data_IF_877613466371
#
_entry.id   IF_877613466371
#
_cell.length_a   1.000
_cell.length_b   1.000
_cell.length_c   1.000
_cell.angle_alpha   90.00
_cell.angle_beta   90.00
_cell.angle_gamma   90.00
#
_symmetry.space_group_name_H-M   'P 1'
#
loop_
_entity.id
_entity.type
_entity.pdbx_description
1 polymer ?
#
# COMPACT_ATOMS: atom_id res chain seq x y z
N UNK A 1 4.72 13.04 -6.09
CA UNK A 1 5.15 12.91 -7.43
C UNK A 1 3.78 12.73 -8.16
N UNK A 2 3.07 11.79 -8.52
CA UNK A 2 1.71 11.73 -8.96
C UNK A 2 0.50 12.71 -8.78
N UNK A 3 0.32 12.85 -7.58
CA UNK A 3 -0.69 14.06 -7.58
C UNK A 3 -0.05 15.33 -7.98
N UNK A 4 1.09 15.59 -7.83
CA UNK A 4 1.40 16.87 -8.07
C UNK A 4 1.96 17.28 -9.79
N UNK A 5 2.35 15.98 -10.13
CA UNK A 5 2.56 16.00 -11.76
C UNK A 5 1.37 16.47 -12.69
N UNK A 6 0.66 14.89 -11.97
CA UNK A 6 -0.42 14.68 -13.09
C UNK A 6 -2.04 15.11 -12.33
N UNK A 7 -2.71 14.81 -10.89
CA UNK A 7 -3.73 15.56 -10.38
C UNK A 7 -3.95 16.84 -9.91
N UNK A 8 -3.67 18.14 -11.10
CA UNK A 8 -3.92 19.64 -10.45
C UNK A 8 -5.47 20.18 -10.54
N UNK A 9 -6.49 19.20 -11.27
CA UNK A 9 -7.64 19.23 -10.84
C UNK A 9 -8.39 18.68 -9.81
N UNK A 10 -7.81 17.65 -8.71
CA UNK A 10 -8.20 17.19 -8.30
C UNK A 10 -7.58 18.29 -6.67
N UNK A 11 -6.25 18.65 -6.64
CA UNK A 11 -6.15 19.57 -6.31
C UNK A 11 -6.61 20.62 -6.10
N UNK A 12 -7.45 21.43 -6.95
CA UNK A 12 -7.96 22.38 -7.22
C UNK A 12 -9.40 22.51 -6.20
N UNK A 13 -10.16 21.11 -6.77
CA UNK A 13 -11.67 20.44 -6.25
C UNK A 13 -11.35 20.55 -5.09
N UNK A 14 -10.46 19.52 -4.36
CA UNK A 14 -10.57 19.45 -3.30
C UNK A 14 -10.56 20.51 -2.18
N UNK A 15 -9.50 21.80 -2.82
CA UNK A 15 -9.08 22.90 -1.88
C UNK A 15 -10.45 23.58 -1.91
N UNK A 16 -11.13 23.63 -2.76
CA UNK A 16 -12.82 24.11 -3.24
C UNK A 16 -13.80 23.67 -1.80
N UNK A 17 -13.66 23.02 -1.61
CA UNK A 17 -14.74 21.71 -0.68
C UNK A 17 -14.28 21.11 0.42
N UNK A 18 -12.78 22.00 1.23
CA UNK A 18 -12.11 21.40 2.43
C UNK A 18 -11.72 20.14 2.26
N UNK A 19 -11.40 18.92 1.29
CA UNK A 19 -10.89 17.49 1.10
C UNK A 19 -9.65 17.70 0.47
N UNK A 20 -8.66 16.21 1.24
CA UNK A 20 -7.85 15.80 0.88
C UNK A 20 -7.71 15.61 -0.86
N UNK A 21 -7.06 15.80 -2.09
CA UNK A 21 -7.01 15.38 -3.36
C UNK A 21 -6.62 13.88 -3.26
N UNK A 22 -5.69 13.15 -2.47
CA UNK A 22 -6.18 11.92 -2.57
C UNK A 22 -7.34 11.06 -2.34
N UNK A 23 -8.33 11.62 -1.32
CA UNK A 23 -9.60 11.02 -1.19
C UNK A 23 -10.35 11.26 -2.87
N UNK A 24 -10.47 12.00 -3.36
CA UNK A 24 -10.69 12.61 -4.92
C UNK A 24 -10.22 11.37 -5.91
N UNK A 25 -8.69 11.17 -6.10
CA UNK A 25 -8.16 9.89 -6.68
C UNK A 25 -8.54 9.34 -6.10
N UNK A 26 -8.42 8.76 -4.56
CA UNK A 26 -9.01 7.20 -4.47
C UNK A 26 -10.59 7.07 -5.08
N UNK A 27 -11.27 7.45 -4.34
CA UNK A 27 -12.64 7.81 -5.11
C UNK A 27 -12.79 7.04 -6.45
N UNK A 28 -12.09 8.00 -7.44
CA UNK A 28 -11.65 7.74 -8.98
C UNK A 28 -10.93 6.12 -9.36
N UNK A 29 -10.45 5.78 -8.74
CA UNK A 29 -9.44 4.58 -8.50
C UNK A 29 -10.35 3.90 -8.48
N UNK A 30 -11.30 3.63 -7.14
CA UNK A 30 -11.90 2.26 -6.70
C UNK A 30 -12.79 1.95 -7.73
N UNK A 31 -12.84 3.25 -9.17
CA UNK A 31 -13.95 2.24 -9.83
C UNK A 31 -12.80 1.45 -11.38
N UNK A 32 -11.59 1.87 -11.27
CA UNK A 32 -10.73 0.47 -11.86
C UNK A 32 -10.96 -0.93 -11.36
N UNK A 33 -10.68 -1.82 -12.13
CA UNK A 33 -10.80 -3.32 -11.44
C UNK A 33 -9.32 -3.82 -11.34
N UNK A 34 -9.21 -4.64 -10.14
CA UNK A 34 -7.98 -5.35 -9.56
C UNK A 34 -7.46 -5.78 -10.93
N UNK A 35 -6.24 -5.05 -10.48
CA UNK A 35 -5.03 -5.69 -12.18
C UNK A 35 -4.93 -4.52 -13.28
N UNK A 36 -5.80 -3.61 -13.26
CA UNK A 36 -6.26 -2.64 -14.01
C UNK A 36 -6.08 -2.56 -15.54
N UNK A 37 -6.85 -3.63 -15.74
CA UNK A 37 -6.89 -4.31 -17.48
C UNK A 37 -6.01 -4.76 -17.90
N UNK A 38 -4.62 -5.44 -16.79
CA UNK A 38 -3.98 -6.04 -17.06
C UNK A 38 -2.23 -4.62 -17.27
N UNK A 39 -2.65 -4.07 -17.17
CA UNK A 39 -1.17 -2.73 -17.00
C UNK A 39 -1.17 -2.57 -15.79
N UNK A 40 0.63 -2.84 -15.90
CA UNK A 40 1.21 -2.66 -14.68
C UNK A 40 2.72 -1.85 -14.33
N UNK A 41 2.47 -1.14 -13.93
CA UNK A 41 3.49 -0.49 -13.20
C UNK A 41 4.41 -1.45 -12.09
N UNK A 42 5.40 -0.59 -12.94
CA UNK A 42 6.93 -1.17 -12.17
C UNK A 42 8.10 -0.41 -11.57
N UNK A 43 8.12 -0.07 -10.18
CA UNK A 43 9.33 0.48 -9.96
C UNK A 43 9.65 0.48 -8.54
N UNK A 44 11.12 0.20 -8.08
CA UNK A 44 11.00 0.24 -6.52
C UNK A 44 12.30 1.55 -6.36
N UNK A 45 12.31 2.23 -5.85
CA UNK A 45 13.40 3.24 -5.10
C UNK A 45 13.65 3.35 -4.07
N UNK A 46 13.19 2.17 -2.93
CA UNK A 46 13.52 1.65 -1.52
C UNK A 46 14.39 0.31 -1.95
N UNK A 47 15.63 0.83 -1.39
CA UNK A 47 16.48 0.01 -0.80
C UNK A 47 16.89 -1.40 -1.47
N UNK A 48 18.45 -1.40 -1.67
CA UNK A 48 18.58 -1.97 -2.18
C UNK A 48 19.30 -3.44 -1.52
N UNK A 49 18.23 -4.53 -1.72
CA UNK A 49 17.97 -6.03 -0.81
C UNK A 49 18.85 -6.65 -1.96
N UNK A 50 19.34 -7.43 -0.75
CA UNK A 50 20.10 -8.92 -2.06
C UNK A 50 19.45 -9.38 -3.07
N UNK A 51 17.98 -9.49 -2.94
CA UNK A 51 17.27 -10.21 -4.10
C UNK A 51 16.05 -8.94 -4.71
N UNK A 52 16.72 -7.48 -4.54
CA UNK A 52 15.79 -6.53 -5.38
C UNK A 52 16.66 -5.67 -5.50
N UNK A 53 16.86 -5.28 -6.57
CA UNK A 53 17.08 -4.43 -7.40
C UNK A 53 16.72 -3.15 -7.52
N UNK A 54 16.95 -1.99 -6.98
CA UNK A 54 16.56 -0.71 -7.71
C UNK A 54 16.09 -0.86 -9.22
N UNK A 55 14.54 -0.40 -9.69
CA UNK A 55 13.88 -0.54 -10.77
C UNK A 55 13.85 0.92 -11.40
N UNK A 56 13.82 1.50 -12.32
CA UNK A 56 13.43 2.42 -12.73
C UNK A 56 11.86 2.47 -13.18
N UNK A 57 11.10 3.61 -12.84
CA UNK A 57 9.55 3.66 -13.30
C UNK A 57 9.09 3.70 -14.58
N UNK A 58 8.32 2.44 -15.02
CA UNK A 58 7.74 1.53 -15.71
C UNK A 58 6.23 1.65 -16.09
N UNK A 59 5.74 1.71 -16.79
CA UNK A 59 4.22 1.48 -17.07
C UNK A 59 4.36 0.47 -18.46
N UNK A 60 3.33 -0.62 -18.61
CA UNK A 60 3.48 -1.36 -19.86
C UNK A 60 2.24 -2.16 -19.91
N UNK A 61 1.71 -2.59 -20.65
CA UNK A 61 0.56 -3.63 -21.01
C UNK A 61 -0.59 -2.74 -21.12
N UNK A 62 -0.58 -1.55 -21.78
CA UNK A 62 -1.76 -0.51 -21.43
C UNK A 62 -1.97 -0.45 -23.32
N UNK A 63 -3.18 -0.03 -23.21
CA UNK A 63 -3.51 0.51 -24.73
C UNK A 63 -3.89 1.64 -24.83
N UNK A 64 -4.25 2.38 -25.78
CA UNK A 64 -4.20 3.78 -26.17
C UNK A 64 -5.83 4.35 -26.18
N UNK A 65 -6.50 3.27 -25.13
CA UNK A 65 -7.41 4.20 -25.13
C UNK A 65 -7.78 4.40 -23.39
N UNK A 66 -8.71 5.82 -24.01
CA UNK A 66 -8.74 7.07 -22.82
C UNK A 66 -9.66 6.36 -21.63
N UNK A 67 -11.02 5.88 -22.09
CA UNK A 67 -11.78 5.42 -21.50
C UNK A 67 -11.61 4.82 -20.31
N UNK A 68 -10.33 3.48 -20.47
CA UNK A 68 -9.76 2.35 -19.69
C UNK A 68 -8.49 2.92 -18.87
N UNK A 69 -7.47 3.65 -20.10
CA UNK A 69 -6.51 3.71 -19.43
C UNK A 69 -5.80 5.69 -19.39
N UNK A 70 -6.68 6.07 -18.20
CA UNK A 70 -6.55 7.44 -17.76
C UNK A 70 -5.67 7.21 -16.69
N UNK A 71 -5.71 8.81 -15.89
CA UNK A 71 -4.35 9.23 -14.90
C UNK A 71 -4.80 7.96 -13.91
N UNK A 72 -6.10 7.77 -13.40
CA UNK A 72 -6.42 7.19 -12.55
C UNK A 72 -6.38 5.86 -12.37
N UNK A 73 -6.60 4.93 -13.48
CA UNK A 73 -5.43 3.89 -14.19
C UNK A 73 -4.24 3.63 -13.77
N UNK A 74 -3.29 4.30 -14.21
CA UNK A 74 -2.16 4.76 -13.67
C UNK A 74 -1.84 5.37 -12.33
N UNK A 75 -3.19 5.63 -11.41
CA UNK A 75 -2.72 5.78 -10.44
C UNK A 75 -3.03 4.84 -9.09
N UNK A 76 -3.92 3.67 -9.57
CA UNK A 76 -4.23 3.03 -9.07
C UNK A 76 -3.31 1.31 -9.34
N UNK A 77 -2.46 1.42 -10.87
CA UNK A 77 -1.48 0.83 -10.72
C UNK A 77 0.03 1.03 -9.91
N UNK A 78 -0.28 2.56 -9.88
CA UNK A 78 1.03 2.73 -8.40
C UNK A 78 0.82 2.03 -7.77
N UNK A 79 -0.81 2.26 -6.82
CA UNK A 79 -0.60 1.15 -5.58
C UNK A 79 -0.71 0.16 -5.38
N UNK A 80 -1.15 -0.93 -6.70
CA UNK A 80 -0.51 -2.43 -6.64
C UNK A 80 0.48 -2.87 -7.24
N UNK A 81 1.35 -1.82 -7.56
CA UNK A 81 2.98 -2.01 -7.21
C UNK A 81 3.30 -1.64 -6.15
N UNK A 82 2.99 -0.94 -5.16
CA UNK A 82 3.65 -1.17 -4.21
C UNK A 82 2.91 -2.39 -3.14
N UNK A 83 1.88 -2.44 -3.37
CA UNK A 83 1.61 -4.11 -2.96
C UNK A 83 2.54 -5.35 -3.22
N UNK A 84 2.66 -5.34 -4.42
CA UNK A 84 3.36 -6.26 -5.05
C UNK A 84 4.49 -6.65 -4.77
N UNK A 85 5.27 -5.49 -4.22
CA UNK A 85 6.88 -5.42 -3.44
C UNK A 85 6.46 -5.85 -1.97
N UNK A 86 5.25 -5.32 -1.63
CA UNK A 86 5.33 -5.60 -0.09
C UNK A 86 5.12 -7.15 -0.05
N UNK A 87 4.52 -7.78 -0.87
CA UNK A 87 4.30 -9.27 -1.04
C UNK A 87 5.49 -9.56 -1.40
N UNK A 88 6.47 -9.27 -1.99
CA UNK A 88 7.90 -9.75 -2.09
C UNK A 88 8.40 -10.04 -0.94
N UNK A 89 8.06 -9.07 -0.48
CA UNK A 89 9.28 -8.61 1.05
C UNK A 89 8.86 -10.03 2.29
N UNK A 90 7.22 -10.24 1.87
CA UNK A 90 6.69 -11.06 2.78
C UNK A 90 7.36 -12.59 2.44
N UNK A 91 7.23 -12.95 0.60
CA UNK A 91 8.19 -13.83 0.52
C UNK A 91 9.56 -14.13 1.19
N UNK A 92 10.38 -12.85 0.85
CA UNK A 92 11.89 -12.81 1.69
C UNK A 92 11.76 -13.14 3.18
N UNK A 93 11.25 -12.83 4.05
CA UNK A 93 11.05 -13.10 5.09
C UNK A 93 10.53 -14.12 5.41
N UNK A 94 9.66 -14.69 5.01
CA UNK A 94 9.33 -16.42 5.28
C UNK A 94 10.40 -17.08 4.44
N UNK A 95 11.44 -16.99 3.67
CA UNK A 95 12.66 -17.64 2.85
C UNK A 95 13.62 -17.32 4.23
N UNK A 96 13.90 -16.37 4.59
CA UNK A 96 14.84 -15.78 5.90
C UNK A 96 14.59 -16.51 7.24
N UNK A 97 13.48 -16.55 7.61
CA UNK A 97 13.18 -16.86 9.25
C UNK A 97 12.06 -18.11 9.34
N UNK A 98 11.78 -18.72 7.99
CA UNK A 98 10.31 -19.77 8.20
C UNK A 98 9.27 -19.27 8.66
N UNK A 99 9.04 -18.20 8.85
CA UNK A 99 7.85 -17.40 9.53
C UNK A 99 7.27 -16.77 8.20
N UNK A 100 5.90 -16.94 8.55
CA UNK A 100 5.21 -15.81 7.53
C UNK A 100 4.03 -14.95 8.53
N UNK A 101 3.79 -13.99 8.29
CA UNK A 101 2.54 -13.00 9.13
C UNK A 101 1.50 -13.92 8.81
N UNK A 102 0.64 -13.72 9.93
CA UNK A 102 -0.76 -14.13 9.27
C UNK A 102 -1.45 -12.65 9.45
N UNK A 103 -1.46 -11.77 9.40
CA UNK A 103 -2.06 -10.37 9.06
C UNK A 103 -0.82 -9.58 8.84
N UNK A 104 -1.12 -8.19 8.26
CA UNK A 104 -0.14 -7.19 8.13
C UNK A 104 -0.67 -5.91 9.00
N UNK A 105 -0.08 -5.25 9.92
CA UNK A 105 -0.58 -3.72 10.58
C UNK A 105 -0.02 -2.72 9.36
N UNK A 106 -1.04 -1.90 8.79
CA UNK A 106 -0.37 -0.85 8.11
C UNK A 106 -0.74 0.34 8.28
N UNK A 107 0.14 1.19 8.77
CA UNK A 107 0.21 2.41 9.70
C UNK A 107 0.79 4.18 8.64
N UNK A 108 0.94 4.92 9.29
CA UNK A 108 0.85 6.09 8.74
C UNK A 108 0.16 6.48 7.59
N UNK A 109 0.76 7.81 6.90
CA UNK A 109 -0.69 8.09 6.36
C UNK A 109 -1.01 7.51 4.79
N UNK A 110 -0.53 6.55 4.31
CA UNK A 110 -0.80 5.87 3.81
C UNK A 110 -2.08 4.90 3.68
N UNK A 111 -2.48 4.64 5.34
CA UNK A 111 -3.05 3.93 5.84
C UNK A 111 -4.57 4.41 6.25
N UNK A 112 -4.99 5.89 5.56
CA UNK A 112 -5.70 6.64 5.94
C UNK A 112 -6.72 6.00 4.68
N UNK A 113 -6.16 5.50 3.30
CA UNK A 113 -6.80 5.55 2.25
C UNK A 113 -7.26 3.50 2.00
N UNK A 114 -8.33 3.38 2.50
CA UNK A 114 -9.20 2.38 2.11
C UNK A 114 -9.11 1.35 0.96
N UNK A 115 -8.94 2.02 0.20
CA UNK A 115 -8.53 1.71 -1.31
C UNK A 115 -7.10 0.82 -1.20
N UNK A 116 -6.25 1.64 -0.76
CA UNK A 116 -4.59 1.31 -1.11
C UNK A 116 -4.83 -0.44 0.59
N UNK A 117 -5.37 0.33 1.28
CA UNK A 117 -5.35 -0.83 2.85
C UNK A 117 -6.14 -2.01 1.96
N UNK A 118 -7.41 -2.04 1.19
CA UNK A 118 -7.62 -2.98 0.49
C UNK A 118 -6.85 -3.84 -0.59
N UNK A 119 -6.28 -3.34 -1.50
CA UNK A 119 -5.57 -3.84 -2.39
C UNK A 119 -4.08 -4.54 -2.01
N UNK A 120 -3.26 -3.57 -0.69
CA UNK A 120 -2.56 -5.10 -0.01
C UNK A 120 -3.05 -5.94 0.49
N UNK A 121 -4.37 -6.04 1.49
CA UNK A 121 -5.09 -7.02 1.46
C UNK A 121 -4.89 -8.52 0.43
N UNK A 122 -6.05 -7.62 -0.36
CA UNK A 122 -5.98 -8.66 -1.77
C UNK A 122 -4.81 -8.85 -2.49
N UNK A 123 -3.73 -8.23 -2.31
CA UNK A 123 -2.11 -8.66 -3.48
C UNK A 123 -1.83 -9.81 -2.48
N UNK A 124 -1.71 -9.39 -0.97
CA UNK A 124 -0.79 -10.45 0.01
C UNK A 124 -1.80 -11.34 0.43
N UNK A 125 -2.79 -11.59 -0.18
CA UNK A 125 -3.71 -13.07 0.39
C UNK A 125 -3.62 -12.78 2.10
N UNK A 126 -3.37 -11.60 2.67
CA UNK A 126 -3.57 -11.26 4.24
C UNK A 126 -4.75 -9.86 4.58
N UNK A 127 -4.58 -10.56 5.60
CA UNK A 127 -5.84 -9.59 6.33
C UNK A 127 -4.62 -8.64 6.81
N UNK A 128 -4.88 -6.74 6.72
CA UNK A 128 -4.64 -5.90 6.68
C UNK A 128 -5.11 -4.86 7.88
N UNK A 129 -4.82 -4.59 8.94
CA UNK A 129 -5.53 -4.16 9.75
C UNK A 129 -4.55 -2.58 10.22
N UNK A 130 -5.60 -1.24 10.28
CA UNK A 130 -4.79 -0.34 10.69
C UNK A 130 -5.00 0.45 12.12
N UNK A 131 -4.55 0.79 12.41
CA UNK A 131 -4.57 1.31 13.68
C UNK A 131 -5.49 2.37 13.75
N UNK A 132 -5.83 2.91 14.64
CA UNK A 132 -6.80 4.52 14.95
C UNK A 132 -5.83 5.43 14.95
N UNK A 133 -4.60 5.15 15.88
CA UNK A 133 -3.71 6.37 15.37
C UNK A 133 -2.24 5.71 14.26
N UNK A 134 -2.44 6.52 13.28
CA UNK A 134 -2.09 6.69 11.69
C UNK A 134 -0.87 6.45 12.18
N UNK A 135 -0.38 7.99 12.82
CA UNK A 135 1.07 8.59 13.10
C UNK A 135 1.84 6.95 14.34
N UNK A 136 2.22 6.04 13.78
CA UNK A 136 2.93 4.72 14.00
C UNK A 136 3.84 4.94 15.65
N UNK A 137 5.04 5.75 14.42
CA UNK A 137 6.25 6.80 15.17
C UNK A 137 6.32 7.38 16.22
N UNK A 138 5.40 8.31 16.48
CA UNK A 138 4.99 9.08 17.53
C UNK A 138 3.86 8.60 18.73
N UNK A 139 3.72 7.62 18.35
CA UNK A 139 2.71 7.08 19.35
C UNK A 139 3.75 6.00 19.40
N UNK A 140 4.55 5.25 19.48
CA UNK A 140 5.66 4.65 19.55
C UNK A 140 6.71 5.35 20.67
N UNK A 141 7.08 6.54 20.50
CA UNK A 141 8.13 7.17 20.84
C UNK A 141 7.17 7.78 22.44
N UNK A 142 6.12 8.10 22.20
CA UNK A 142 5.16 8.21 23.19
C UNK A 142 5.10 7.17 24.69
N UNK A 143 4.49 5.85 23.69
CA UNK A 143 4.75 4.80 24.77
C UNK A 143 6.58 4.50 25.46
N UNK A 144 7.60 4.65 24.70
CA UNK A 144 8.47 4.24 25.18
C UNK A 144 9.15 5.54 26.58
N UNK A 145 8.47 6.83 26.36
CA UNK A 145 8.41 8.02 27.23
C UNK A 145 7.93 7.64 28.24
N UNK A 146 6.79 6.94 28.37
CA UNK A 146 5.84 6.94 29.45
C UNK A 146 6.13 5.80 30.00
N UNK A 147 6.72 4.65 29.48
CA UNK A 147 7.65 3.70 30.03
C UNK A 147 9.01 4.27 31.11
N UNK A 148 9.71 5.09 30.77
CA UNK A 148 10.60 5.67 31.29
C UNK A 148 10.04 6.80 32.48
N UNK A 149 8.85 7.39 32.25
CA UNK A 149 8.89 7.90 33.68
C UNK A 149 7.73 7.18 35.01
N UNK A 150 7.37 5.78 34.53
CA UNK A 150 6.99 5.32 35.16
C UNK A 150 5.49 5.26 34.88
N UNK A 151 4.86 5.52 34.06
CA UNK A 151 3.17 6.02 33.71
C UNK A 151 2.67 4.29 33.15
N UNK A 152 3.60 3.39 32.32
CA UNK A 152 3.77 2.05 31.81
C UNK A 152 4.75 1.29 32.55
N UNK A 153 3.61 0.22 33.28
CA UNK A 153 4.98 -0.95 33.82
C UNK A 153 5.40 -1.57 33.02
N UNK A 154 5.57 -1.78 31.26
CA UNK A 154 6.70 -1.98 29.95
C UNK A 154 6.07 -1.16 29.18
N UNK A 155 7.15 -1.22 28.54
CA UNK A 155 6.41 -0.72 26.93
C UNK A 155 5.50 -1.82 26.31
N UNK A 156 5.60 -3.14 25.95
CA UNK A 156 4.52 -4.03 25.93
C UNK A 156 3.31 -3.75 26.47
N UNK A 157 3.20 -3.45 27.53
CA UNK A 157 1.87 -2.92 28.12
C UNK A 157 1.31 -1.87 27.76
N UNK A 158 2.23 -0.52 27.30
CA UNK A 158 1.94 0.71 27.22
C UNK A 158 1.24 0.32 25.18
N UNK A 159 1.72 -0.55 24.88
CA UNK A 159 1.53 -0.98 23.39
C UNK A 159 -0.18 -1.49 23.58
N UNK A 160 -0.02 -2.75 24.00
CA UNK A 160 -1.50 -3.21 24.39
C UNK A 160 -2.22 -1.79 24.28
N UNK A 161 -2.17 -1.11 25.55
CA UNK A 161 -3.19 -0.25 25.93
C UNK A 161 -4.03 0.68 24.59
N UNK A 162 -2.44 1.06 24.30
CA UNK A 162 -2.21 2.23 23.24
C UNK A 162 -2.80 2.54 21.49
N UNK A 163 -1.96 1.21 21.36
CA UNK A 163 -2.20 0.29 20.12
C UNK A 163 -3.47 -0.01 19.10
N UNK A 164 -4.33 0.17 19.25
CA UNK A 164 -5.88 -0.19 18.72
C UNK A 164 -5.94 -0.39 16.99
N UNK A 165 -6.82 -1.13 17.37
CA UNK A 165 -7.40 -1.46 15.57
C UNK A 165 -8.29 -0.74 15.47
N UNK A 166 -8.29 -0.16 14.39
CA UNK A 166 -9.15 1.06 13.79
C UNK A 166 -10.56 0.05 12.62
N UNK A 167 -9.90 -0.46 11.63
CA UNK A 167 -10.79 -1.17 10.66
C UNK A 167 -9.65 -2.42 10.46
N UNK A 168 -10.11 -3.95 9.62
CA UNK A 168 -9.38 -4.86 9.52
C UNK A 168 -10.13 -4.76 7.86
N UNK A 169 -9.14 -5.08 6.72
CA UNK A 169 -9.19 -5.71 5.48
C UNK A 169 -9.25 -7.18 5.11
N UNK A 170 -10.08 -7.59 4.66
CA UNK A 170 -9.88 -8.99 4.15
C UNK A 170 -9.56 -9.18 2.73
N UNK A 171 -8.79 -10.09 2.41
CA UNK A 171 -8.51 -10.20 1.19
C UNK A 171 -10.01 -10.78 0.33
N UNK A 172 -10.41 -9.73 -0.89
CA UNK A 172 -11.36 -10.53 -1.73
C UNK A 172 -10.78 -11.56 -2.46
N UNK A 173 -11.30 -12.18 -2.70
CA UNK A 173 -10.54 -13.97 -3.35
C UNK A 173 -10.69 -14.13 -4.69
N UNK A 174 -11.72 -12.93 -5.53
CA UNK A 174 -11.60 -12.78 -7.01
C UNK A 174 -10.64 -11.90 -7.41
N UNK A 175 -10.13 -10.54 -6.61
CA UNK A 175 -9.48 -10.09 -6.61
C UNK A 175 -7.92 -10.36 -6.14
N UNK A 176 -7.70 -11.27 -5.68
CA UNK A 176 -6.39 -11.97 -4.97
C UNK A 176 -6.14 -13.18 -6.25
N UNK A 177 -6.96 -13.47 -7.26
CA UNK A 177 -7.01 -14.78 -8.22
C UNK A 177 -6.31 -13.84 -9.43
N UNK A 178 -6.75 -12.21 -9.44
CA UNK A 178 -6.32 -11.19 -10.51
C UNK A 178 -4.69 -11.09 -10.03
N UNK A 179 -4.37 -10.67 -9.21
CA UNK A 179 -3.05 -10.28 -8.50
C UNK A 179 -2.24 -11.77 -8.34
N UNK A 180 -2.60 -12.55 -8.36
CA UNK A 180 -1.88 -14.25 -7.86
C UNK A 180 -1.31 -14.48 -9.81
N UNK A 181 -2.30 -14.50 -10.38
CA UNK A 181 -2.26 -14.20 -11.85
C UNK A 181 -0.90 -13.15 -12.55
N UNK A 182 -0.92 -11.77 -11.91
CA UNK A 182 -0.36 -10.69 -12.26
C UNK A 182 0.81 -11.28 -11.65
N UNK A 183 1.25 -11.56 -10.35
CA UNK A 183 2.40 -10.99 -9.65
C UNK A 183 3.67 -11.86 -10.63
N UNK A 184 3.97 -13.31 -11.23
CA UNK A 184 4.78 -13.24 -11.78
C UNK A 184 5.21 -12.93 -12.65
N UNK A 185 4.09 -12.07 -13.52
CA UNK A 185 4.65 -11.54 -14.96
C UNK A 185 5.23 -10.11 -14.04
N UNK A 186 4.34 -9.57 -13.43
CA UNK A 186 5.34 -8.36 -12.55
C UNK A 186 6.76 -8.56 -12.13
N UNK A 187 6.84 -9.56 -11.54
CA UNK A 187 8.54 -9.95 -11.44
C UNK A 187 9.54 -9.83 -12.53
N UNK A 188 8.90 -10.77 -13.78
CA UNK A 188 9.91 -10.10 -14.68
C UNK A 188 10.06 -8.94 -15.34
N UNK A 189 8.71 -8.46 -15.51
CA UNK A 189 9.13 -6.91 -15.59
C UNK A 189 10.02 -6.43 -14.48
N UNK A 190 9.72 -6.70 -13.44
CA UNK A 190 10.57 -5.98 -12.00
C UNK A 190 12.27 -5.90 -12.32
N UNK A 191 12.41 -7.46 -12.81
CA UNK A 191 14.17 -7.37 -12.91
C UNK A 191 14.84 -7.55 -14.36
N UNK A 192 13.42 -7.09 -15.62
CA UNK A 192 13.83 -6.31 -16.23
C UNK A 192 14.57 -4.87 -16.59
N UNK A 193 13.76 -4.26 -15.84
CA UNK A 193 14.07 -2.93 -15.12
C UNK A 193 15.35 -2.68 -14.27
#
# INVERSE_FOLDING_TARGET
WFRDGFCQEEKRKAKEIGDDPYNLMNQAAEKIPAGCYGMMCCFSDIMNFINWKHAAPTFTNFELLPEKFNKYTFYRSILENTAMLVKGHIELVKEATGNEPDKLIFAGGASVSDLWSQILADVTGKPVVTPVVKEATALGAAIIAGYGVGIYPSIAEGAAICAKVDKTYTPNLENKKVYDEMYPVWREVYKAN
#
